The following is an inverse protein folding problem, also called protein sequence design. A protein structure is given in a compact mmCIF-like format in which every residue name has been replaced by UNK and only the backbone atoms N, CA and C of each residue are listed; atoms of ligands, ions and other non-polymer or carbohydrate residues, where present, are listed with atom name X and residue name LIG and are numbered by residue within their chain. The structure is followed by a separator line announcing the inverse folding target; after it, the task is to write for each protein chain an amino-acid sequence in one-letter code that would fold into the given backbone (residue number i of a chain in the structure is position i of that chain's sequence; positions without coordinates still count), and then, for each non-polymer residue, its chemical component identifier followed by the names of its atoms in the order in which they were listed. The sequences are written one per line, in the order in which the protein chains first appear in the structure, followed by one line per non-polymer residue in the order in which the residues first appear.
data_IF_227927856231
#
_entry.id   IF_227927856231
#
_cell.length_a   1.000
_cell.length_b   1.000
_cell.length_c   1.000
_cell.angle_alpha   90.00
_cell.angle_beta   90.00
_cell.angle_gamma   90.00
#
_symmetry.space_group_name_H-M   'P 1'
#
loop_
_entity.id
_entity.type
_entity.pdbx_description
1 polymer ?
#
# COMPACT_ATOMS: atom_id res chain seq x y z
N UNK A 1 7.40 -28.16 12.71
CA UNK A 1 7.80 -26.48 13.23
C UNK A 1 6.12 -26.64 13.45
N UNK A 2 6.39 -26.34 14.98
CA UNK A 2 4.68 -26.22 15.56
C UNK A 2 4.27 -24.77 15.00
N UNK A 3 2.62 -24.53 15.34
CA UNK A 3 2.11 -23.50 14.73
C UNK A 3 2.13 -22.04 15.91
N UNK A 4 3.14 -21.51 14.82
CA UNK A 4 3.19 -19.96 15.72
C UNK A 4 3.23 -18.75 14.82
N UNK A 5 3.18 -17.54 15.58
CA UNK A 5 3.65 -16.40 14.92
C UNK A 5 4.60 -15.86 15.79
N UNK A 6 5.86 -15.52 14.87
CA UNK A 6 7.04 -15.21 14.93
C UNK A 6 7.26 -13.94 14.75
N UNK A 7 6.47 -12.99 13.71
CA UNK A 7 7.27 -11.98 14.02
C UNK A 7 5.63 -11.20 13.20
N UNK A 8 5.48 -9.42 13.50
CA UNK A 8 4.62 -8.98 12.66
C UNK A 8 5.64 -7.79 12.20
N UNK A 9 5.54 -7.26 10.59
CA UNK A 9 5.92 -6.61 9.71
C UNK A 9 4.74 -5.17 9.86
N UNK A 10 5.14 -4.49 9.86
CA UNK A 10 4.58 -3.15 10.34
C UNK A 10 3.73 -2.64 11.07
N UNK A 11 4.08 -3.00 12.66
CA UNK A 11 3.64 -3.28 13.65
C UNK A 11 3.39 -2.15 14.35
N UNK A 12 2.91 -1.12 14.01
CA UNK A 12 2.16 0.34 13.88
C UNK A 12 0.97 0.55 13.36
N UNK A 13 -0.18 1.24 13.36
CA UNK A 13 -1.18 1.34 12.86
C UNK A 13 -1.57 2.60 13.62
N UNK A 14 -2.79 3.65 13.11
CA UNK A 14 -3.52 4.37 13.04
C UNK A 14 -4.54 4.10 13.39
N UNK A 15 -5.04 4.86 14.13
CA UNK A 15 -6.91 4.34 14.68
C UNK A 15 -7.47 5.59 13.95
N UNK A 16 -7.60 5.94 12.69
CA UNK A 16 -8.52 6.47 11.61
C UNK A 16 -9.12 6.04 10.67
N UNK A 17 -8.48 4.04 10.35
CA UNK A 17 -8.89 3.36 9.25
C UNK A 17 -8.39 2.57 9.91
N UNK A 18 -8.38 1.62 7.89
CA UNK A 18 -7.32 0.31 8.14
C UNK A 18 -6.35 0.31 8.30
N UNK A 19 -5.74 -1.02 8.77
CA UNK A 19 -4.05 -1.31 9.05
C UNK A 19 -3.87 -3.08 8.46
N UNK A 20 -3.04 -2.94 7.64
CA UNK A 20 -2.91 -4.59 7.12
C UNK A 20 -1.45 -4.57 7.52
N UNK A 21 -1.03 -5.94 8.13
CA UNK A 21 0.07 -6.12 8.45
C UNK A 21 0.73 -7.34 8.10
N UNK A 22 1.73 -7.75 7.84
CA UNK A 22 2.05 -8.95 7.54
C UNK A 22 2.88 -9.71 8.51
N UNK A 23 2.42 -10.51 8.86
CA UNK A 23 2.74 -11.95 9.70
C UNK A 23 3.56 -13.01 9.89
N UNK A 24 4.54 -13.41 10.27
CA UNK A 24 5.39 -14.48 9.46
C UNK A 24 5.36 -15.44 10.62
N UNK A 25 5.68 -16.57 10.35
CA UNK A 25 5.23 -17.58 10.98
C UNK A 25 5.63 -19.25 11.02
N UNK A 26 4.63 -20.07 11.43
CA UNK A 26 4.17 -21.35 10.44
C UNK A 26 3.13 -22.05 10.60
N UNK A 27 2.89 -22.90 9.64
CA UNK A 27 1.26 -23.51 8.94
C UNK A 27 0.48 -22.77 9.75
N UNK A 28 0.19 -21.13 9.33
CA UNK A 28 -1.06 -20.60 8.62
C UNK A 28 -1.55 -20.97 7.29
N UNK A 29 -2.90 -21.00 7.69
CA UNK A 29 -3.73 -21.28 6.42
C UNK A 29 -4.74 -20.27 6.26
N UNK A 30 -5.23 -20.44 5.10
CA UNK A 30 -6.46 -18.96 4.38
C UNK A 30 -7.39 -19.03 5.08
N UNK A 31 -7.69 -19.89 6.07
CA UNK A 31 -9.42 -19.87 6.63
C UNK A 31 -9.14 -19.23 8.31
N UNK A 32 -7.77 -19.10 8.70
CA UNK A 32 -6.94 -18.99 10.13
C UNK A 32 -8.02 -17.68 10.67
N UNK A 33 -8.99 -17.52 11.59
CA UNK A 33 -9.33 -16.22 12.07
C UNK A 33 -7.80 -15.83 12.92
N UNK A 34 -8.00 -14.24 13.51
CA UNK A 34 -6.60 -13.56 13.54
C UNK A 34 -7.51 -12.22 14.61
N UNK A 35 -7.48 -12.12 15.36
CA UNK A 35 -7.43 -10.62 16.63
C UNK A 35 -6.22 -10.19 17.16
N UNK A 36 -6.92 -9.02 17.36
CA UNK A 36 -5.41 -7.77 18.63
C UNK A 36 -6.36 -7.87 19.61
N UNK A 37 -5.58 -8.20 20.35
CA UNK A 37 -6.07 -7.42 21.66
C UNK A 37 -5.15 -7.13 22.85
N UNK A 38 -5.76 -6.68 23.96
CA UNK A 38 -5.12 -5.92 25.21
C UNK A 38 -4.80 -7.26 26.25
N UNK A 39 -4.38 -6.81 26.96
CA UNK A 39 -4.53 -8.26 28.07
C UNK A 39 -3.77 -9.50 28.57
N UNK A 40 -3.81 -10.02 29.10
CA UNK A 40 -3.39 -11.10 28.92
C UNK A 40 -4.55 -13.13 28.76
N UNK A 41 -3.74 -13.59 27.92
CA UNK A 41 -4.46 -14.99 27.75
C UNK A 41 -4.82 -15.56 29.31
N UNK A 42 -3.12 -15.92 30.13
CA UNK A 42 -3.23 -16.53 31.12
C UNK A 42 -4.03 -16.01 31.98
N UNK A 43 -4.35 -14.75 32.31
CA UNK A 43 -4.94 -14.33 33.09
C UNK A 43 -6.27 -14.62 33.15
N UNK A 44 -6.90 -14.53 31.67
CA UNK A 44 -8.06 -14.25 31.45
C UNK A 44 -8.58 -12.97 31.59
N UNK A 45 -7.94 -12.32 31.35
CA UNK A 45 -7.82 -10.43 31.37
C UNK A 45 -8.39 -9.85 29.88
N UNK A 46 -8.81 -10.43 28.78
CA UNK A 46 -8.34 -10.25 27.58
C UNK A 46 -9.46 -9.19 27.25
N UNK A 47 -9.20 -7.71 26.87
CA UNK A 47 -10.01 -6.95 26.60
C UNK A 47 -9.78 -6.32 25.17
N UNK A 48 -10.61 -5.03 24.64
CA UNK A 48 -10.32 -4.27 23.85
C UNK A 48 -10.18 -5.34 22.27
N UNK A 49 -10.73 -6.08 22.24
CA UNK A 49 -10.51 -6.96 20.65
C UNK A 49 -11.37 -6.52 19.66
N UNK A 50 -10.04 -6.49 18.67
CA UNK A 50 -10.36 -6.03 17.25
C UNK A 50 -9.89 -7.31 16.47
N UNK A 51 -10.74 -7.84 15.44
CA UNK A 51 -11.31 -9.14 15.05
C UNK A 51 -10.32 -8.85 13.47
N UNK A 52 -9.67 -9.61 12.98
CA UNK A 52 -9.22 -9.42 11.60
C UNK A 52 -10.57 -9.24 10.23
N UNK A 53 -10.53 -7.87 10.06
CA UNK A 53 -11.57 -7.68 8.39
C UNK A 53 -11.12 -9.36 7.38
N UNK A 54 -10.15 -9.24 7.09
CA UNK A 54 -9.60 -9.81 6.10
C UNK A 54 -7.99 -10.37 6.70
N UNK A 55 -7.97 -11.96 5.73
CA UNK A 55 -6.58 -12.63 5.95
C UNK A 55 -6.50 -13.17 4.63
N UNK A 56 -5.30 -12.52 4.33
CA UNK A 56 -5.07 -12.96 3.03
C UNK A 56 -3.82 -13.53 2.88
N UNK A 57 -3.94 -14.97 2.43
CA UNK A 57 -2.91 -16.29 2.69
C UNK A 57 -2.19 -16.02 1.78
N UNK A 58 -0.72 -16.21 1.90
CA UNK A 58 0.62 -15.80 0.85
C UNK A 58 1.15 -17.44 0.61
N UNK A 59 1.46 -18.13 1.92
CA UNK A 59 2.10 -19.15 2.12
C UNK A 59 2.07 -20.10 3.76
N UNK A 60 2.27 -20.75 3.55
CA UNK A 60 2.29 -21.35 5.47
C UNK A 60 3.28 -20.99 6.36
N UNK A 61 3.68 -20.00 5.64
CA UNK A 61 4.44 -18.90 6.16
C UNK A 61 4.45 -17.18 6.82
N UNK A 62 3.45 -17.07 6.19
CA UNK A 62 2.99 -15.87 5.82
C UNK A 62 2.05 -15.56 5.05
N UNK A 63 1.43 -14.34 5.97
CA UNK A 63 0.26 -14.15 5.23
C UNK A 63 0.12 -12.52 5.83
N UNK A 64 -0.82 -11.71 5.25
CA UNK A 64 -1.31 -10.26 5.41
C UNK A 64 -2.70 -10.63 6.03
N UNK A 65 -2.80 -9.18 7.48
CA UNK A 65 -4.21 -9.21 8.47
C UNK A 65 -4.33 -8.17 7.90
N UNK A 66 -5.73 -7.39 7.78
CA UNK A 66 -6.44 -6.24 7.76
C UNK A 66 -7.21 -6.06 8.98
N UNK A 67 -6.92 -5.03 9.48
CA UNK A 67 -7.47 -5.26 10.89
C UNK A 67 -8.17 -3.64 11.17
N UNK A 68 -9.59 -3.05 10.99
CA UNK A 68 -10.15 -1.64 11.33
C UNK A 68 -9.93 -1.27 12.67
N UNK A 69 -9.00 -0.30 12.81
CA UNK A 69 -8.63 -0.10 13.78
C UNK A 69 -9.09 1.63 14.21
N UNK A 70 -10.21 1.94 13.11
CA UNK A 70 -10.72 3.14 13.33
C UNK A 70 -12.16 3.30 14.94
N UNK A 71 -11.30 4.47 15.60
CA UNK A 71 -11.90 4.71 16.82
C UNK A 71 -11.41 3.57 17.73
N UNK A 72 -10.41 2.82 17.55
CA UNK A 72 -9.95 1.78 18.73
C UNK A 72 -8.89 2.53 19.50
N UNK A 73 -9.01 2.15 20.94
CA UNK A 73 -7.86 2.85 22.00
C UNK A 73 -6.36 2.33 21.68
N UNK A 74 -5.70 3.30 21.94
CA UNK A 74 -4.65 3.43 21.78
C UNK A 74 -3.82 2.63 22.93
N UNK A 75 -2.87 2.29 22.53
CA UNK A 75 -2.43 1.37 23.35
C UNK A 75 -1.08 -0.02 22.72
N UNK A 76 -0.68 -0.79 23.54
CA UNK A 76 -0.20 -1.86 22.91
C UNK A 76 -0.91 -3.00 22.92
N UNK A 77 -0.56 -3.39 21.67
CA UNK A 77 -1.81 -5.06 21.66
C UNK A 77 -0.66 -5.97 21.33
N UNK A 78 -1.71 -7.53 21.55
CA UNK A 78 -1.47 -8.48 21.24
C UNK A 78 -1.93 -9.04 20.36
N UNK A 79 -1.43 -10.20 19.28
CA UNK A 79 -2.38 -10.60 18.12
C UNK A 79 -2.11 -12.57 18.61
N UNK A 80 -3.34 -12.93 18.53
CA UNK A 80 -4.08 -14.19 18.77
C UNK A 80 -4.50 -14.94 17.11
N UNK A 81 -3.90 -15.68 17.04
CA UNK A 81 -4.07 -16.67 15.33
C UNK A 81 -5.12 -17.61 16.09
N UNK A 82 -5.76 -18.45 15.02
CA UNK A 82 -6.34 -19.94 15.39
C UNK A 82 -6.17 -20.79 14.67
N UNK A 83 -5.86 -21.95 14.64
CA UNK A 83 -5.87 -22.80 13.12
C UNK A 83 -6.59 -24.10 13.82
N UNK A 84 -7.54 -24.75 13.18
CA UNK A 84 -8.62 -25.51 13.12
C UNK A 84 -8.05 -27.06 13.82
N UNK A 85 -6.25 -27.43 13.01
CA UNK A 85 -5.80 -28.27 13.50
C UNK A 85 -4.89 -28.42 14.47
N UNK A 86 -4.37 -26.92 15.43
CA UNK A 86 -3.25 -27.05 15.97
C UNK A 86 -3.75 -25.99 17.13
N UNK A 87 -4.46 -25.83 17.50
CA UNK A 87 -4.94 -24.75 18.19
C UNK A 87 -4.29 -23.03 18.30
N UNK A 88 -4.53 -22.60 19.25
CA UNK A 88 -4.13 -20.87 19.04
C UNK A 88 -2.50 -20.99 19.21
N UNK A 89 -2.17 -19.78 18.64
CA UNK A 89 -1.08 -19.01 18.94
C UNK A 89 -1.02 -17.79 19.12
N UNK A 90 -0.46 -17.63 20.00
CA UNK A 90 -0.49 -15.63 20.57
C UNK A 90 1.46 -15.21 20.21
N UNK A 91 1.42 -13.48 20.13
CA UNK A 91 2.91 -12.89 19.87
C UNK A 91 1.85 -11.83 20.64
N UNK A 92 2.71 -11.85 22.16
CA UNK A 92 2.24 -10.52 23.00
C UNK A 92 3.06 -9.26 22.91
N UNK A 93 2.47 -8.42 22.80
CA UNK A 93 3.03 -7.10 22.90
C UNK A 93 3.73 -6.59 21.72
N UNK A 94 2.94 -6.94 20.15
CA UNK A 94 3.77 -6.90 19.48
C UNK A 94 3.09 -6.14 18.51
N UNK A 95 1.90 -5.31 18.76
CA UNK A 95 1.02 -4.13 17.62
C UNK A 95 1.44 -2.47 18.34
N UNK A 96 1.33 -2.10 18.10
CA UNK A 96 1.05 -0.44 18.50
C UNK A 96 0.10 0.35 17.78
N UNK A 97 -1.06 0.65 18.28
CA UNK A 97 -2.13 1.49 17.67
C UNK A 97 -1.87 2.89 18.62
N UNK A 98 -1.45 3.97 17.74
CA UNK A 98 -1.13 4.98 18.02
C UNK A 98 -2.42 5.92 16.93
N UNK A 99 -2.38 7.48 17.50
CA UNK A 99 -2.95 8.30 16.68
C UNK A 99 -2.96 8.50 15.42
N UNK A 100 -4.36 8.11 14.45
CA UNK A 100 -3.99 8.20 12.96
C UNK A 100 -3.79 9.88 12.71
N UNK A 101 -2.73 9.41 11.24
CA UNK A 101 -2.26 10.53 10.64
C UNK A 101 -3.07 9.83 9.37
N UNK A 102 -3.52 11.83 8.57
CA UNK A 102 -4.21 11.41 7.26
C UNK A 102 -3.84 10.73 6.35
N UNK A 103 -4.25 9.65 5.21
CA UNK A 103 -3.56 9.63 3.96
C UNK A 103 -2.72 10.29 3.39
N UNK A 104 -1.57 10.07 2.93
CA UNK A 104 -0.22 10.60 2.52
C UNK A 104 0.08 9.71 1.11
N UNK A 105 -0.23 9.87 0.22
CA UNK A 105 0.43 9.32 -0.88
C UNK A 105 1.35 10.41 -1.35
N UNK A 106 2.62 9.67 -0.93
CA UNK A 106 4.20 10.77 -1.52
C UNK A 106 4.51 10.34 -2.76
N UNK A 107 4.76 10.92 -3.44
CA UNK A 107 5.48 10.88 -4.66
C UNK A 107 6.52 11.80 -5.05
N UNK A 108 7.54 10.97 -6.19
CA UNK A 108 8.79 11.40 -6.85
C UNK A 108 9.22 10.96 -8.12
N UNK A 109 9.53 12.14 -9.01
CA UNK A 109 9.86 11.84 -10.18
C UNK A 109 11.15 12.00 -10.57
N UNK A 110 11.93 10.92 -10.70
CA UNK A 110 13.34 10.88 -11.40
C UNK A 110 13.36 11.56 -12.84
N UNK A 111 13.64 12.68 -12.95
CA UNK A 111 14.56 12.30 -14.70
C UNK A 111 15.62 12.77 -14.36
N UNK A 112 16.24 11.89 -15.48
CA UNK A 112 17.86 11.71 -15.42
C UNK A 112 18.40 12.93 -16.28
N UNK A 113 19.73 13.45 -15.19
CA UNK A 113 20.67 14.96 -16.00
C UNK A 113 20.93 14.56 -16.89
N UNK A 114 21.01 16.08 -18.25
CA UNK A 114 21.14 15.85 -19.58
C UNK A 114 20.73 15.66 -20.67
N UNK A 115 19.35 15.58 -20.33
CA UNK A 115 18.34 14.91 -20.89
C UNK A 115 18.57 16.26 -22.49
N UNK A 116 18.66 15.64 -23.64
CA UNK A 116 18.55 16.02 -24.63
C UNK A 116 16.30 16.15 -25.21
N UNK A 117 16.39 17.29 -26.17
CA UNK A 117 15.28 16.80 -27.01
C UNK A 117 15.39 15.66 -27.66
N UNK A 118 13.85 15.15 -28.61
CA UNK A 118 14.08 13.96 -29.48
C UNK A 118 14.77 12.74 -29.07
N UNK A 119 15.01 12.21 -28.15
CA UNK A 119 15.32 11.26 -27.42
C UNK A 119 14.57 10.56 -26.31
N UNK A 120 14.65 9.17 -26.38
CA UNK A 120 14.61 8.25 -25.55
C UNK A 120 14.85 8.41 -24.52
N UNK A 121 14.73 8.27 -23.42
CA UNK A 121 14.85 8.06 -22.15
C UNK A 121 14.08 6.69 -20.72
N UNK A 122 14.28 7.16 -19.92
CA UNK A 122 13.60 6.51 -18.81
C UNK A 122 13.33 6.90 -17.46
N UNK A 123 12.26 7.48 -17.24
CA UNK A 123 12.33 8.61 -15.80
C UNK A 123 11.94 7.20 -14.58
N UNK A 124 11.93 7.42 -13.16
CA UNK A 124 11.57 6.70 -12.55
C UNK A 124 10.42 7.29 -11.44
N UNK A 125 9.52 6.67 -11.45
CA UNK A 125 8.37 6.96 -10.60
C UNK A 125 8.32 6.37 -8.83
N UNK A 126 9.25 7.22 -7.93
CA UNK A 126 9.15 6.08 -6.85
C UNK A 126 7.26 6.85 -5.87
N UNK A 127 6.56 6.27 -5.28
CA UNK A 127 5.32 6.38 -4.89
C UNK A 127 5.25 5.51 -3.44
N UNK A 128 4.75 6.05 -2.46
CA UNK A 128 4.55 5.13 -0.98
C UNK A 128 3.75 5.78 -0.14
N UNK A 129 3.20 5.42 0.89
CA UNK A 129 2.56 5.43 1.63
C UNK A 129 3.41 6.06 3.33
N UNK A 130 2.96 7.28 3.03
CA UNK A 130 3.75 8.06 4.54
C UNK A 130 2.63 8.25 5.68
N UNK A 131 1.17 8.10 5.39
CA UNK A 131 0.79 7.61 6.45
C UNK A 131 0.84 6.70 7.24
N UNK A 132 0.05 6.28 8.72
CA UNK A 132 0.21 5.06 9.30
C UNK A 132 -1.59 4.45 9.13
N UNK A 133 -2.25 4.62 8.08
CA UNK A 133 -3.00 3.79 8.08
C UNK A 133 -2.88 3.27 6.03
N UNK A 134 -3.72 2.25 6.05
CA UNK A 134 -3.68 1.76 5.09
C UNK A 134 -4.53 3.05 3.58
N UNK A 135 -3.56 2.69 2.27
CA UNK A 135 -4.16 3.61 1.12
C UNK A 135 -5.28 2.79 0.50
N UNK A 136 -6.45 2.50 0.02
CA UNK A 136 -7.20 1.78 -0.64
C UNK A 136 -7.30 1.79 -1.84
N UNK A 137 -6.76 1.82 -3.12
CA UNK A 137 -6.66 1.39 -4.50
C UNK A 137 -6.67 3.35 -4.71
N UNK A 138 -5.57 3.03 -4.49
CA UNK A 138 -4.92 4.49 -4.90
C UNK A 138 -4.12 4.35 -6.52
N UNK A 139 -4.89 5.91 -6.95
CA UNK A 139 -4.69 6.05 -8.31
C UNK A 139 -3.42 6.91 -7.96
N UNK A 140 -3.45 6.73 -9.51
CA UNK A 140 -1.61 8.17 -9.66
C UNK A 140 -1.90 8.19 -11.92
N UNK A 141 -1.59 8.88 -11.99
CA UNK A 141 -1.59 9.72 -13.34
C UNK A 141 -0.46 10.64 -13.62
N UNK A 142 0.24 10.04 -14.61
CA UNK A 142 1.68 10.87 -14.97
C UNK A 142 0.95 11.66 -16.03
N UNK A 143 1.14 13.17 -16.19
CA UNK A 143 1.00 13.89 -17.76
C UNK A 143 1.78 14.98 -17.82
N UNK A 144 1.88 14.89 -19.27
CA UNK A 144 2.95 15.61 -20.05
C UNK A 144 2.99 16.66 -20.25
N UNK A 145 3.14 17.76 -19.57
CA UNK A 145 2.67 19.12 -19.92
C UNK A 145 3.43 19.62 -21.78
N UNK A 146 4.60 19.01 -21.72
CA UNK A 146 5.41 19.54 -22.46
C UNK A 146 5.66 19.11 -23.96
N UNK A 147 4.21 17.64 -24.03
CA UNK A 147 4.54 17.13 -25.00
C UNK A 147 5.11 15.95 -25.20
N UNK A 148 5.65 15.74 -24.61
CA UNK A 148 6.70 14.12 -24.76
C UNK A 148 5.86 13.52 -24.40
N UNK A 149 6.01 12.53 -25.05
CA UNK A 149 5.57 10.58 -25.49
C UNK A 149 6.03 9.92 -24.02
N UNK A 150 5.09 9.29 -23.29
CA UNK A 150 5.23 8.47 -22.05
C UNK A 150 4.41 7.16 -22.71
N UNK A 151 5.31 6.28 -21.89
CA UNK A 151 4.75 4.80 -21.66
C UNK A 151 4.93 4.08 -20.87
N UNK A 152 4.59 3.13 -20.05
CA UNK A 152 5.23 1.68 -19.21
C UNK A 152 5.98 0.81 -19.94
N UNK A 153 5.90 0.58 -21.39
CA UNK A 153 6.39 -0.30 -22.08
C UNK A 153 6.98 0.77 -23.21
N UNK A 154 8.19 0.15 -23.58
CA UNK A 154 9.05 0.88 -24.64
C UNK A 154 8.03 1.16 -26.11
N UNK A 155 7.23 -0.24 -26.15
CA UNK A 155 6.70 0.18 -27.60
C UNK A 155 5.57 1.28 -27.20
N UNK A 156 4.89 1.17 -26.32
CA UNK A 156 3.99 2.48 -25.85
C UNK A 156 4.03 3.86 -26.73
N UNK A 157 5.30 4.23 -26.54
CA UNK A 157 6.28 5.49 -27.34
C UNK A 157 5.51 5.53 -28.77
N UNK A 158 5.37 4.55 -29.42
CA UNK A 158 4.54 5.25 -30.66
C UNK A 158 3.28 5.31 -30.58
N UNK A 159 2.61 5.08 -29.54
CA UNK A 159 0.89 5.17 -30.04
C UNK A 159 0.99 7.32 -29.39
N UNK A 160 2.49 7.81 -28.90
CA UNK A 160 2.42 9.13 -28.78
C UNK A 160 1.28 10.04 -27.69
N UNK A 161 1.36 8.87 -26.53
CA UNK A 161 0.63 9.49 -25.65
C UNK A 161 1.37 10.20 -24.51
N UNK A 162 0.37 11.06 -23.99
CA UNK A 162 0.87 12.20 -22.88
C UNK A 162 0.53 12.11 -21.62
N UNK A 163 -0.71 11.33 -21.42
CA UNK A 163 -1.16 10.45 -20.40
C UNK A 163 -1.00 9.92 -20.13
N UNK A 164 -0.59 9.16 -18.58
CA UNK A 164 -0.22 7.72 -18.36
C UNK A 164 -1.04 7.17 -16.87
N UNK A 165 -1.68 6.38 -16.45
CA UNK A 165 -2.50 5.99 -15.25
C UNK A 165 -1.49 4.90 -15.04
N UNK A 166 -0.67 4.92 -13.43
CA UNK A 166 0.47 4.37 -13.27
C UNK A 166 -0.37 2.77 -12.36
N UNK A 167 0.11 1.81 -12.53
CA UNK A 167 -0.17 0.41 -11.61
C UNK A 167 -0.06 0.83 -10.50
N UNK A 168 -0.80 0.74 -9.36
CA UNK A 168 -0.39 1.08 -8.12
C UNK A 168 -0.21 -0.67 -7.45
N UNK A 169 -0.66 -1.75 -8.17
CA UNK A 169 -0.71 -2.99 -7.58
C UNK A 169 0.70 -3.28 -7.26
N UNK A 170 1.34 -3.95 -6.73
CA UNK A 170 2.81 -4.92 -6.45
C UNK A 170 2.16 -6.05 -6.52
N UNK A 171 2.73 -7.40 -7.08
CA UNK A 171 2.40 -8.46 -6.45
C UNK A 171 2.80 -9.10 -5.48
N UNK A 172 3.65 -8.82 -4.51
CA UNK A 172 4.29 -8.78 -3.64
C UNK A 172 3.33 -8.36 -2.13
N UNK A 173 1.81 -7.54 -2.75
CA UNK A 173 1.56 -6.92 -1.31
C UNK A 173 0.03 -7.36 -1.44
N UNK A 174 -1.08 -7.41 -0.77
CA UNK A 174 -2.12 -7.58 -1.36
C UNK A 174 -3.18 -6.46 -1.91
N UNK A 175 -4.23 -7.14 -2.91
CA UNK A 175 -4.18 -6.16 -4.27
C UNK A 175 -5.26 -5.14 -3.37
N UNK A 176 -5.02 -3.98 -4.30
CA UNK A 176 -5.61 -3.07 -4.06
C UNK A 176 -5.47 -2.22 -2.66
N UNK A 177 -4.27 -2.26 -2.08
CA UNK A 177 -3.67 -1.83 -0.69
C UNK A 177 -2.47 -1.60 -1.06
N UNK A 178 -2.15 0.26 -0.22
CA UNK A 178 -0.64 0.23 0.11
C UNK A 178 -0.57 0.80 0.92
N UNK A 179 0.37 -0.43 1.93
CA UNK A 179 0.41 -0.66 3.70
C UNK A 179 1.54 0.84 3.32
N UNK A 180 1.09 1.37 4.70
CA UNK A 180 2.55 2.43 5.26
C UNK A 180 3.34 2.47 5.23
N UNK A 181 4.78 3.14 5.12
CA UNK A 181 6.11 2.74 4.74
C UNK A 181 6.24 2.24 3.83
N UNK A 182 5.52 1.54 2.81
CA UNK A 182 5.90 0.56 2.01
C UNK A 182 6.04 1.62 0.69
N UNK A 183 7.02 1.35 -0.37
CA UNK A 183 7.21 2.54 -1.04
C UNK A 183 7.56 1.59 -2.55
N UNK A 184 7.26 1.41 -3.93
CA UNK A 184 7.44 1.31 -5.04
C UNK A 184 7.82 2.21 -5.99
N UNK A 185 8.77 1.49 -6.97
CA UNK A 185 8.76 1.63 -7.79
C UNK A 185 8.62 2.03 -9.37
N UNK A 186 8.15 2.73 -10.49
CA UNK A 186 7.64 2.37 -11.59
C UNK A 186 8.70 3.08 -12.55
N UNK A 187 9.26 2.58 -13.62
CA UNK A 187 9.93 2.69 -14.91
C UNK A 187 8.84 3.03 -15.96
N UNK A 188 9.08 4.61 -16.03
CA UNK A 188 8.49 4.90 -17.39
C UNK A 188 9.46 5.67 -18.64
N UNK A 189 8.78 4.90 -19.65
CA UNK A 189 9.93 5.33 -21.21
C UNK A 189 9.24 6.71 -21.58
N UNK A 190 9.87 7.40 -21.75
CA UNK A 190 9.79 8.59 -22.30
C UNK A 190 10.68 8.96 -23.43
N UNK A 191 9.84 9.86 -24.30
CA UNK A 191 10.28 10.18 -25.34
C UNK A 191 10.36 11.31 -25.36
N UNK A 192 11.29 12.89 -25.29
CA UNK A 192 11.68 14.03 -25.32
C UNK A 192 11.36 14.79 -26.23
N UNK A 193 10.08 15.66 -26.25
CA UNK A 193 9.87 16.47 -27.42
C UNK A 193 10.65 17.97 -26.66
N UNK A 194 9.47 19.02 -26.57
CA UNK A 194 9.76 20.31 -26.55
C UNK A 194 9.75 20.83 -25.22
N UNK A 195 9.85 20.08 -24.28
CA UNK A 195 10.06 20.31 -22.77
C UNK A 195 9.93 18.89 -21.71
N UNK A 196 10.59 18.91 -20.60
CA UNK A 196 10.34 18.03 -19.54
C UNK A 196 9.24 18.44 -18.48
N UNK A 197 8.63 18.73 -18.63
CA UNK A 197 7.10 19.20 -17.38
C UNK A 197 6.11 18.06 -17.12
N UNK A 198 6.14 17.46 -16.09
CA UNK A 198 5.67 16.83 -15.71
C UNK A 198 4.78 16.67 -14.51
N UNK A 199 3.44 16.41 -14.46
CA UNK A 199 2.41 16.69 -13.10
C UNK A 199 1.88 15.34 -13.10
N UNK A 200 2.15 15.24 -11.62
CA UNK A 200 1.44 14.00 -10.98
C UNK A 200 0.15 14.31 -10.37
N UNK A 201 -0.74 13.61 -10.61
CA UNK A 201 -2.33 13.88 -9.84
C UNK A 201 -2.26 12.42 -9.40
N UNK A 202 -2.90 12.29 -8.16
CA UNK A 202 -3.15 11.33 -7.02
C UNK A 202 -4.64 11.31 -6.67
N UNK A 203 -5.27 9.93 -6.82
CA UNK A 203 -6.46 9.92 -6.02
C UNK A 203 -7.58 11.02 -6.00
N UNK A 204 -7.72 12.07 -5.09
CA UNK A 204 -9.06 12.85 -5.98
C UNK A 204 -8.33 14.41 -7.13
N UNK A 205 -7.45 14.26 -6.75
CA UNK A 205 -7.05 15.66 -7.84
C UNK A 205 -7.05 15.00 -9.23
N UNK A 206 -7.05 13.21 -9.35
CA UNK A 206 -7.37 12.48 -10.72
C UNK A 206 -8.78 12.69 -10.88
N UNK A 207 -9.41 12.22 -10.11
CA UNK A 207 -11.19 12.56 -10.00
C UNK A 207 -11.33 13.93 -10.38
N UNK A 208 -10.93 14.68 -10.13
CA UNK A 208 -10.53 16.14 -10.77
C UNK A 208 -10.49 16.54 -12.05
N UNK A 209 -8.72 16.08 -12.20
CA UNK A 209 -8.65 16.22 -13.35
C UNK A 209 -9.16 15.62 -14.90
N UNK A 210 -9.98 14.62 -14.20
CA UNK A 210 -10.78 13.95 -15.18
C UNK A 210 -12.44 14.79 -15.44
N UNK A 211 -12.53 15.01 -14.89
CA UNK A 211 -14.02 15.69 -14.57
C UNK A 211 -13.71 16.95 -15.38
N UNK A 212 -12.77 17.56 -15.29
CA UNK A 212 -12.39 19.35 -16.03
C UNK A 212 -12.46 18.92 -17.35
N UNK A 213 -11.23 18.04 -17.97
CA UNK A 213 -10.96 17.42 -19.05
C UNK A 213 -12.47 16.85 -19.84
N UNK A 214 -13.17 16.90 -19.11
CA UNK A 214 -14.68 16.24 -19.79
C UNK A 214 -15.48 17.69 -19.90
N UNK A 215 -15.47 18.49 -19.09
CA UNK A 215 -16.58 19.80 -19.30
C UNK A 215 -15.29 20.55 -20.65
N UNK A 216 -13.88 20.20 -20.77
CA UNK A 216 -13.78 21.23 -21.74
C UNK A 216 -13.87 20.89 -23.38
N UNK A 217 -13.75 19.35 -22.92
CA UNK A 217 -13.53 18.62 -24.73
C UNK A 217 -15.68 19.06 -25.21
N UNK A 218 -17.07 19.51 -24.02
CA UNK A 218 -17.93 19.87 -24.98
C UNK A 218 -18.11 20.89 -25.28
#
# INVERSE_FOLDING_TARGET
LPFEIRAVEDNVGGNTGKMTVKLIGSKFRYDMPVKLFMGSPEDSTIYNVIEADTVYYVNFNEVFVTFNLEGAEEGVYSIEAYNYCAGFTYLMDCFMIVPGLPENLATNLIIPEGLRQNRHCILTLEYGNIGNTDIVNPVLKLCSIGGSWIGLERGEINIHKTELDIPTVNEDEPEGILRPGVRHTVSIYCFTNESLEFVIYSNEEVHNYEQLKDEIIK
#
